data_IF_423303224791
#
_entry.id   IF_423303224791
#
_cell.length_a   1.000
_cell.length_b   1.000
_cell.length_c   1.000
_cell.angle_alpha   90.00
_cell.angle_beta   90.00
_cell.angle_gamma   90.00
#
_symmetry.space_group_name_H-M   'P 1'
#
loop_
_entity.id
_entity.type
_entity.pdbx_description
1 polymer ?
#
# COMPACT_ATOMS: atom_id res chain seq x y z
N UNK A 1 -10.71 8.66 14.12
CA UNK A 1 -10.31 8.45 12.93
C UNK A 1 -9.84 6.63 13.48
N UNK A 2 -9.91 5.92 12.19
CA UNK A 2 -9.34 4.67 12.28
C UNK A 2 -7.98 4.85 11.36
N UNK A 3 -7.54 3.52 11.93
CA UNK A 3 -6.52 3.77 11.43
C UNK A 3 -5.87 2.08 10.77
N UNK A 4 -5.44 1.90 9.96
CA UNK A 4 -5.42 0.61 9.32
C UNK A 4 -3.66 0.16 9.84
N UNK A 5 -3.20 -1.16 10.48
CA UNK A 5 -1.73 -1.15 10.73
C UNK A 5 -1.36 -2.37 9.56
N UNK A 6 -0.50 -1.63 8.87
CA UNK A 6 0.70 -1.96 7.56
C UNK A 6 1.82 -2.53 8.33
N UNK A 7 1.64 -2.59 9.74
CA UNK A 7 2.93 -3.38 10.02
C UNK A 7 4.05 -2.79 10.63
N UNK A 8 5.27 -2.76 11.24
CA UNK A 8 6.64 -2.06 11.57
C UNK A 8 6.52 -0.51 11.86
N UNK A 9 5.38 -0.47 12.82
CA UNK A 9 4.70 0.22 13.71
C UNK A 9 4.13 1.46 12.68
N UNK A 10 3.76 1.32 11.42
CA UNK A 10 3.36 1.87 10.67
C UNK A 10 2.24 1.89 10.24
N UNK A 11 1.25 2.89 10.14
CA UNK A 11 -0.69 2.98 10.20
C UNK A 11 -1.29 4.02 9.11
N UNK A 12 -2.08 3.47 8.40
CA UNK A 12 -2.82 4.58 7.39
C UNK A 12 -4.08 4.89 7.62
N UNK A 13 -4.30 6.00 7.28
CA UNK A 13 -5.47 6.63 7.89
C UNK A 13 -6.75 5.84 6.81
N UNK A 14 -7.88 5.17 7.57
CA UNK A 14 -8.46 4.30 6.98
C UNK A 14 -9.48 5.30 5.95
N UNK A 15 -9.91 6.41 6.33
CA UNK A 15 -10.69 7.50 5.79
C UNK A 15 -10.22 7.98 4.26
N UNK A 16 -8.83 7.60 4.02
CA UNK A 16 -7.71 7.93 2.73
C UNK A 16 -7.69 7.12 2.13
N UNK A 17 -7.91 6.05 2.49
CA UNK A 17 -7.17 4.83 1.59
C UNK A 17 -8.86 4.75 0.32
N UNK A 18 -8.23 4.66 -1.04
CA UNK A 18 -9.05 4.48 -2.04
C UNK A 18 -9.34 3.03 -2.43
N UNK A 19 -8.08 2.60 -1.82
CA UNK A 19 -8.39 0.98 -2.95
C UNK A 19 -7.26 0.20 -2.22
N UNK A 20 -7.16 -1.35 -1.87
CA UNK A 20 -6.42 -2.40 -1.18
C UNK A 20 -6.49 -3.24 -2.24
N UNK A 21 -5.31 -3.77 -2.78
CA UNK A 21 -4.49 -4.54 -3.49
C UNK A 21 -3.62 -5.54 -3.63
N UNK A 22 -4.02 -6.92 -3.73
CA UNK A 22 -3.05 -7.81 -3.52
C UNK A 22 -2.08 -7.57 -4.25
N UNK A 23 -0.94 -7.71 -3.74
CA UNK A 23 0.65 -7.22 -3.97
C UNK A 23 0.60 -8.51 -5.58
N UNK A 24 0.40 -9.37 -5.81
CA UNK A 24 -0.01 -10.47 -6.69
C UNK A 24 -0.53 -9.99 -7.91
N UNK A 25 -1.91 -9.21 -7.55
CA UNK A 25 -2.12 -8.94 -8.80
C UNK A 25 -2.12 -8.43 -10.19
N UNK A 26 -2.13 -8.72 -11.28
CA UNK A 26 -1.32 -8.08 -12.48
C UNK A 26 -0.82 -6.42 -12.50
N UNK A 27 -2.23 -5.77 -12.18
CA UNK A 27 -2.37 -4.29 -12.57
C UNK A 27 -1.52 -3.51 -11.44
N UNK A 28 -0.85 -4.73 -10.99
CA UNK A 28 -0.15 -4.07 -9.09
C UNK A 28 1.27 -3.29 -9.83
N UNK A 29 1.73 -4.49 -10.59
CA UNK A 29 3.13 -3.80 -11.13
C UNK A 29 3.37 -2.01 -11.63
N UNK A 30 2.01 -1.99 -12.39
CA UNK A 30 1.97 -1.09 -13.68
C UNK A 30 1.87 -0.01 -12.30
N UNK A 31 1.19 -0.03 -11.33
CA UNK A 31 0.83 1.08 -10.22
C UNK A 31 2.18 1.13 -9.55
N UNK A 32 2.85 0.64 -9.14
CA UNK A 32 3.89 0.40 -8.27
C UNK A 32 4.88 1.28 -9.20
N UNK A 33 5.04 1.10 -10.41
CA UNK A 33 6.11 2.09 -11.69
C UNK A 33 5.45 3.10 -11.38
N UNK A 34 4.57 3.63 -11.96
CA UNK A 34 4.17 4.26 -12.14
C UNK A 34 3.71 5.69 -11.31
N UNK A 35 3.92 5.30 -9.57
CA UNK A 35 3.75 5.58 -8.58
C UNK A 35 5.31 6.18 -8.54
N UNK A 36 6.51 5.74 -8.67
CA UNK A 36 7.88 5.89 -8.85
C UNK A 36 8.35 6.53 -9.32
N UNK A 37 7.55 7.07 -10.31
CA UNK A 37 8.07 7.44 -11.32
C UNK A 37 7.55 9.03 -11.24
N UNK A 38 6.54 9.12 -10.27
CA UNK A 38 5.97 10.52 -9.45
C UNK A 38 6.51 10.78 -8.25
N UNK A 39 6.98 9.80 -7.76
CA UNK A 39 7.79 10.12 -6.69
C UNK A 39 6.51 9.96 -5.27
N UNK A 40 5.75 9.26 -5.53
CA UNK A 40 4.21 8.74 -4.81
C UNK A 40 4.28 7.42 -4.08
N UNK A 41 5.66 6.74 -4.37
CA UNK A 41 5.51 5.56 -3.34
C UNK A 41 6.32 5.59 -2.25
N UNK A 42 5.09 4.92 -1.32
CA UNK A 42 5.88 5.07 -0.04
C UNK A 42 6.23 3.27 -0.01
N UNK A 43 7.64 2.91 0.40
CA UNK A 43 7.54 1.21 1.09
C UNK A 43 7.98 1.08 2.49
N UNK A 44 6.47 0.71 2.69
CA UNK A 44 6.49 0.50 4.36
C UNK A 44 6.87 -1.11 4.69
N UNK A 45 7.80 -2.21 3.75
CA UNK A 45 7.63 -3.28 4.08
C UNK A 45 8.80 -3.84 4.30
N UNK A 46 9.69 -2.47 4.54
CA UNK A 46 11.05 -2.93 5.96
C UNK A 46 12.08 -3.98 5.09
N UNK A 47 11.67 -4.23 3.83
CA UNK A 47 12.97 -5.34 3.29
C UNK A 47 12.21 -6.42 2.51
N UNK A 48 11.29 -6.43 3.55
CA UNK A 48 10.30 -7.84 3.57
C UNK A 48 9.50 -7.66 1.47
N UNK A 49 9.38 -8.97 1.86
CA UNK A 49 8.24 -8.77 0.15
C UNK A 49 7.01 -8.07 0.78
N UNK A 50 6.34 -7.29 -0.24
CA UNK A 50 5.53 -6.90 -0.55
C UNK A 50 4.10 -7.78 -0.50
N UNK A 51 3.50 -7.75 0.52
CA UNK A 51 1.92 -8.60 0.15
C UNK A 51 0.82 -8.26 -0.01
N UNK A 52 0.72 -6.15 0.40
CA UNK A 52 -0.58 -5.79 0.58
C UNK A 52 -0.11 -4.38 -0.31
N UNK A 53 -0.78 -3.52 -1.61
CA UNK A 53 -0.58 -2.37 -2.00
C UNK A 53 -2.02 -1.42 -1.44
N UNK A 54 -1.70 -0.47 -0.53
CA UNK A 54 -2.66 0.70 -0.37
C UNK A 54 -2.65 1.83 -1.23
N UNK A 55 -3.99 2.29 -1.87
CA UNK A 55 -4.17 2.99 -2.57
C UNK A 55 -4.53 4.11 -2.29
N UNK A 56 -3.69 5.31 -1.86
CA UNK A 56 -4.66 6.77 -0.90
C UNK A 56 -5.14 7.93 -1.85
N UNK A 57 -6.26 8.22 -1.57
CA UNK A 57 -6.48 9.44 -2.05
C UNK A 57 -5.90 10.65 -2.76
N UNK A 58 -4.70 10.54 -2.10
CA UNK A 58 -3.67 11.96 -2.65
C UNK A 58 -2.74 11.51 -3.86
N UNK A 59 -2.98 9.77 -4.13
CA UNK A 59 -2.44 9.40 -5.32
C UNK A 59 -1.16 8.46 -4.72
N UNK A 60 -1.01 8.88 -3.56
CA UNK A 60 0.15 7.84 -3.15
C UNK A 60 0.06 6.18 -3.17
N UNK A 61 0.87 5.67 -3.07
CA UNK A 61 1.31 4.06 -3.17
C UNK A 61 1.95 3.55 -1.77
N UNK A 62 1.36 2.66 -1.23
CA UNK A 62 2.04 2.15 0.02
C UNK A 62 1.89 0.86 0.04
N UNK A 63 3.34 0.32 -0.11
CA UNK A 63 4.06 -1.52 0.17
C UNK A 63 3.84 -1.64 1.65
N UNK A 64 3.11 -2.65 2.01
CA UNK A 64 2.85 -3.18 2.95
C UNK A 64 3.31 -5.08 3.00
N UNK A 65 4.22 -5.51 3.86
CA UNK A 65 4.58 -6.37 3.98
C UNK A 65 3.85 -7.61 4.64
N UNK A 66 2.23 -6.81 5.43
CA UNK A 66 1.48 -7.40 6.14
C UNK A 66 0.50 -7.75 5.27
N UNK A 67 0.17 -8.84 5.42
CA UNK A 67 -0.91 -9.49 4.70
C UNK A 67 -2.15 -9.10 4.87
N UNK A 68 -3.23 -8.31 3.76
CA UNK A 68 -4.41 -7.48 4.21
C UNK A 68 -5.60 -8.40 4.25
N UNK A 69 -6.08 -8.73 5.57
CA UNK A 69 -7.14 -9.86 5.82
C UNK A 69 -8.18 -9.11 5.13
N UNK A 70 -8.84 -9.89 3.88
CA UNK A 70 -10.35 -9.19 2.93
C UNK A 70 -11.26 -10.48 3.88
N UNK A 71 -11.75 -9.67 4.71
CA UNK A 71 -13.03 -10.17 5.24
C UNK A 71 -14.20 -10.37 4.74
#
# INVERSE_FOLDING_TARGET
MDLIDIGYGNSLNASRVVAVVQAEAAPVKRLITAAREQNLLVDASCGKKTKSVYVMDSGHVILSAKECKNS
#
